data_IF_618344420311
#
_entry.id   IF_618344420311
#
_cell.length_a   1.000
_cell.length_b   1.000
_cell.length_c   1.000
_cell.angle_alpha   90.00
_cell.angle_beta   90.00
_cell.angle_gamma   90.00
#
_symmetry.space_group_name_H-M   'P 1'
#
loop_
_entity.id
_entity.type
_entity.pdbx_description
1 polymer ?
#
# COMPACT_ATOMS: atom_id res chain seq x y z
N UNK A 1 -10.12 -3.19 10.90
CA UNK A 1 -10.77 -2.20 10.58
C UNK A 1 -12.25 -2.10 9.85
N UNK A 2 -12.20 -2.86 9.30
CA UNK A 2 -13.18 -3.25 7.92
C UNK A 2 -14.69 -3.24 8.98
N UNK A 3 -14.82 -3.90 10.08
CA UNK A 3 -15.89 -3.93 10.79
C UNK A 3 -16.60 -2.53 11.25
N UNK A 4 -15.27 -1.38 11.89
CA UNK A 4 -15.48 -0.36 11.81
C UNK A 4 -16.50 0.55 10.69
N UNK A 5 -15.85 0.09 9.42
CA UNK A 5 -16.76 0.92 8.12
C UNK A 5 -18.12 0.42 8.00
N UNK A 6 -17.98 -0.73 8.37
CA UNK A 6 -19.09 -1.65 8.28
C UNK A 6 -19.92 -1.19 9.05
N UNK A 7 -19.98 -1.08 10.07
CA UNK A 7 -20.69 -0.19 11.56
C UNK A 7 -20.78 1.55 10.68
N UNK A 8 -20.04 2.09 9.97
CA UNK A 8 -20.44 3.41 9.86
C UNK A 8 -21.12 3.29 8.34
N UNK A 9 -21.82 2.27 7.89
CA UNK A 9 -22.47 2.00 6.68
C UNK A 9 -21.34 3.00 5.75
N UNK A 10 -20.03 2.92 5.38
CA UNK A 10 -19.28 3.64 4.89
C UNK A 10 -19.09 1.86 3.57
N UNK A 11 -18.82 0.64 4.24
CA UNK A 11 -19.18 -0.36 3.22
C UNK A 11 -19.99 -1.85 3.88
N UNK A 12 -20.65 -2.20 2.47
CA UNK A 12 -21.70 -3.37 3.35
C UNK A 12 -20.58 -4.48 2.69
N UNK A 13 -20.93 -5.64 3.72
CA UNK A 13 -20.28 -7.03 3.32
C UNK A 13 -21.16 -8.03 3.12
N UNK A 14 -21.31 -9.15 2.11
CA UNK A 14 -22.19 -10.42 1.62
C UNK A 14 -21.63 -11.05 1.34
N UNK A 15 -22.03 -11.93 1.36
CA UNK A 15 -21.62 -14.10 0.99
C UNK A 15 -21.20 -13.94 -0.48
N UNK A 16 -19.88 -14.68 -0.76
CA UNK A 16 -19.65 -14.69 -1.97
C UNK A 16 -20.72 -15.97 -2.35
N UNK A 17 -20.99 -15.26 -3.88
CA UNK A 17 -22.01 -16.46 -4.64
C UNK A 17 -21.33 -17.56 -4.66
N UNK A 18 -20.11 -18.06 -5.07
CA UNK A 18 -19.58 -19.60 -5.13
C UNK A 18 -18.70 -20.27 -4.18
N UNK A 19 -18.34 -19.70 -2.84
CA UNK A 19 -17.55 -20.49 -1.89
C UNK A 19 -18.44 -19.39 -0.57
N UNK A 20 -19.30 -19.84 -0.25
CA UNK A 20 -20.44 -19.00 1.31
C UNK A 20 -18.94 -18.93 2.36
N UNK A 21 -18.11 -19.27 2.12
CA UNK A 21 -16.90 -19.29 3.70
C UNK A 21 -16.52 -18.30 3.08
N UNK A 22 -16.96 -17.03 2.01
CA UNK A 22 -15.77 -16.37 1.53
C UNK A 22 -17.07 -14.84 1.62
N UNK A 23 -16.42 -14.00 2.15
CA UNK A 23 -17.27 -12.61 2.74
C UNK A 23 -16.64 -11.38 1.19
N UNK A 24 -17.70 -11.11 0.91
CA UNK A 24 -17.23 -9.99 -0.55
C UNK A 24 -17.45 -8.50 0.32
N UNK A 25 -17.03 -7.71 0.19
CA UNK A 25 -16.95 -6.26 0.47
C UNK A 25 -17.31 -5.16 -0.87
N UNK A 26 -18.55 -4.39 -0.73
CA UNK A 26 -18.19 -3.08 -1.40
C UNK A 26 -18.20 -1.83 -0.42
N UNK A 27 -17.91 -0.67 -1.16
CA UNK A 27 -18.11 0.46 -1.11
C UNK A 27 -19.53 1.09 -1.23
N UNK A 28 -20.34 1.49 -0.11
CA UNK A 28 -21.80 2.28 0.07
C UNK A 28 -21.82 3.09 -0.52
N UNK A 29 -22.97 3.79 -1.13
CA UNK A 29 -22.82 5.06 -2.04
C UNK A 29 -22.61 6.09 -0.75
N UNK A 30 -23.18 5.89 0.31
CA UNK A 30 -22.61 6.44 1.32
C UNK A 30 -21.00 7.04 1.61
N UNK A 31 -20.28 5.36 1.61
CA UNK A 31 -19.03 5.46 1.64
C UNK A 31 -18.52 6.37 0.21
N UNK A 32 -19.06 6.29 -1.03
CA UNK A 32 -18.29 6.57 -2.37
C UNK A 32 -18.81 7.71 -2.59
N UNK A 33 -19.87 8.68 -1.55
CA UNK A 33 -20.08 10.44 -1.28
C UNK A 33 -19.03 11.03 -0.20
N UNK A 34 -18.73 10.20 0.94
CA UNK A 34 -17.37 10.68 1.97
C UNK A 34 -16.23 10.79 0.97
N UNK A 35 -15.71 9.77 0.59
CA UNK A 35 -14.49 9.78 -0.26
C UNK A 35 -14.72 11.12 -1.25
N UNK A 36 -15.78 10.94 -2.41
CA UNK A 36 -15.72 12.26 -2.94
C UNK A 36 -15.35 13.40 -2.61
N UNK A 37 -16.06 14.05 -1.21
CA UNK A 37 -15.87 14.87 -0.28
C UNK A 37 -14.51 15.23 0.28
N UNK A 38 -13.73 13.97 1.00
CA UNK A 38 -12.14 13.81 1.00
C UNK A 38 -11.16 14.30 -0.37
N UNK A 39 -11.38 13.71 -1.33
CA UNK A 39 -10.25 13.46 -2.54
C UNK A 39 -9.61 15.11 -2.45
N UNK A 40 -10.85 15.76 -2.71
CA UNK A 40 -10.07 17.87 -2.90
C UNK A 40 -8.51 17.75 -1.85
N UNK A 41 -9.39 18.22 -0.68
CA UNK A 41 -8.50 18.20 0.61
C UNK A 41 -7.38 17.36 1.19
N UNK A 42 -6.92 16.30 0.67
CA UNK A 42 -6.35 15.13 -0.22
C UNK A 42 -5.28 15.73 -0.88
N UNK A 43 -6.26 15.86 -1.98
CA UNK A 43 -5.21 16.46 -3.28
C UNK A 43 -4.81 17.58 -3.06
N UNK A 44 -5.20 18.66 -2.15
CA UNK A 44 -4.65 19.88 -1.39
C UNK A 44 -2.90 19.25 -1.06
N UNK A 45 -3.59 18.65 -0.19
CA UNK A 45 -2.43 18.17 1.05
C UNK A 45 -1.08 17.59 0.37
N UNK A 46 -1.40 16.45 -0.76
CA UNK A 46 -0.46 16.21 -1.52
C UNK A 46 0.37 17.17 -2.53
N UNK A 47 -0.19 18.07 -2.82
CA UNK A 47 0.74 19.40 -3.27
C UNK A 47 1.37 19.95 -2.64
N UNK A 48 0.95 20.10 -1.64
CA UNK A 48 1.56 21.02 -0.08
C UNK A 48 2.85 20.18 0.25
N UNK A 49 2.77 18.66 0.60
CA UNK A 49 4.05 17.81 0.38
C UNK A 49 5.05 17.91 -0.16
N UNK A 50 4.25 17.58 -1.44
CA UNK A 50 5.58 17.33 -2.38
C UNK A 50 5.94 18.64 -2.79
N UNK A 51 5.67 19.79 -2.32
CA UNK A 51 6.53 21.60 -2.50
C UNK A 51 6.59 21.28 -3.71
N UNK A 52 8.01 21.82 -4.26
CA UNK A 52 8.58 22.45 -5.40
C UNK A 52 8.73 21.75 -6.28
N UNK A 53 8.79 20.29 -5.83
CA UNK A 53 9.20 19.27 -7.39
C UNK A 53 9.05 19.06 -8.07
N UNK A 54 9.62 19.63 -9.42
CA UNK A 54 8.53 19.38 -10.60
C UNK A 54 8.42 17.79 -11.03
N UNK A 55 7.73 17.29 -12.05
CA UNK A 55 6.40 16.37 -12.30
C UNK A 55 7.92 15.18 -12.49
N UNK A 56 9.01 15.70 -12.91
CA UNK A 56 10.17 14.80 -13.37
C UNK A 56 10.73 14.35 -11.75
N UNK A 57 11.09 15.21 -10.82
CA UNK A 57 11.49 14.68 -9.52
C UNK A 57 10.11 14.40 -8.96
N UNK A 58 9.35 14.38 -8.90
CA UNK A 58 8.04 13.55 -8.03
C UNK A 58 8.17 11.79 -8.78
N UNK A 59 8.32 11.95 -10.13
CA UNK A 59 8.42 10.70 -10.33
C UNK A 59 9.45 9.92 -9.87
N UNK A 60 10.93 10.50 -9.88
CA UNK A 60 12.15 9.83 -9.22
C UNK A 60 12.04 9.49 -7.58
N UNK A 61 11.14 10.64 -6.88
CA UNK A 61 10.66 10.21 -5.47
C UNK A 61 9.69 8.70 -5.40
N UNK A 62 8.93 9.26 -6.16
CA UNK A 62 7.77 7.24 -6.38
C UNK A 62 8.33 6.58 -6.86
N UNK A 63 9.80 6.59 -7.61
CA UNK A 63 10.64 5.81 -7.74
C UNK A 63 11.29 5.00 -6.79
N UNK A 64 12.14 5.81 -6.01
CA UNK A 64 12.71 5.45 -4.57
C UNK A 64 11.86 4.95 -3.80
N UNK A 65 10.87 5.61 -3.38
CA UNK A 65 9.88 5.31 -2.19
C UNK A 65 9.40 3.64 -2.73
N UNK A 66 8.74 3.39 -3.89
CA UNK A 66 8.70 2.41 -4.19
C UNK A 66 10.19 0.83 -4.10
N UNK A 67 11.06 1.57 -4.36
CA UNK A 67 12.24 0.55 -4.72
C UNK A 67 12.40 -0.01 -2.81
N UNK A 68 12.55 0.93 -1.68
CA UNK A 68 11.96 1.11 -0.71
C UNK A 68 11.09 0.23 0.06
N UNK A 69 9.64 0.28 -0.15
CA UNK A 69 8.46 -0.52 0.11
C UNK A 69 8.74 -2.01 -0.55
N UNK A 70 9.44 -1.98 -1.98
CA UNK A 70 9.90 -3.50 -1.92
C UNK A 70 10.93 -4.42 -1.06
N UNK A 71 11.89 -3.28 -0.80
CA UNK A 71 13.02 -3.91 0.16
C UNK A 71 12.43 -4.46 1.57
N UNK A 72 11.53 -3.33 1.67
CA UNK A 72 11.05 -3.78 3.37
C UNK A 72 9.90 -4.71 3.72
N UNK A 73 9.28 -4.62 2.45
CA UNK A 73 8.16 -6.18 2.17
C UNK A 73 8.18 -7.22 2.63
N UNK A 74 9.41 -7.45 1.86
CA UNK A 74 10.06 -8.95 2.26
C UNK A 74 10.32 -9.18 3.59
N UNK A 75 10.93 -8.27 4.14
CA UNK A 75 11.80 -8.29 5.36
C UNK A 75 9.68 -8.24 6.11
N UNK A 76 9.37 -7.68 6.07
CA UNK A 76 7.94 -7.58 6.92
C UNK A 76 7.02 -8.82 6.46
N UNK A 77 7.37 -9.49 5.89
CA UNK A 77 6.10 -10.80 5.51
C UNK A 77 7.29 -12.22 5.53
N UNK A 78 8.24 -12.07 5.54
CA UNK A 78 9.50 -13.15 5.42
C UNK A 78 10.06 -13.45 6.94
N UNK A 79 10.54 -12.16 7.79
CA UNK A 79 11.67 -11.93 8.39
C UNK A 79 11.00 -11.02 9.34
N UNK A 80 10.07 -10.92 9.89
CA UNK A 80 9.05 -9.96 11.05
C UNK A 80 9.68 -10.63 12.20
N UNK A 81 9.77 -11.59 12.54
CA UNK A 81 10.32 -12.38 13.69
C UNK A 81 11.76 -12.08 14.06
N UNK A 82 12.97 -11.97 13.09
CA UNK A 82 14.16 -11.64 12.87
C UNK A 82 14.61 -10.09 14.09
N UNK A 83 15.72 -10.41 14.93
CA UNK A 83 16.11 -9.04 15.14
C UNK A 83 17.43 -7.98 14.36
N UNK A 84 16.93 -6.84 14.27
CA UNK A 84 17.62 -5.77 13.39
C UNK A 84 19.34 -6.76 13.16
N UNK A 85 20.20 -7.09 14.13
CA UNK A 85 21.71 -7.74 14.00
C UNK A 85 21.40 -9.09 12.96
N UNK A 86 20.18 -10.20 12.90
CA UNK A 86 20.01 -10.76 11.70
C UNK A 86 19.77 -10.62 11.05
N UNK A 87 19.00 -9.22 10.39
CA UNK A 87 18.53 -8.66 9.45
C UNK A 87 19.96 -8.44 8.58
N UNK A 88 21.05 -7.73 9.43
CA UNK A 88 22.36 -7.19 9.39
C UNK A 88 23.06 -8.08 8.24
N UNK A 89 23.27 -9.63 9.05
CA UNK A 89 23.59 -10.29 8.61
C UNK A 89 23.78 -10.95 7.36
N UNK A 90 22.32 -11.17 7.30
CA UNK A 90 21.37 -11.84 5.82
C UNK A 90 21.42 -10.64 4.73
N UNK A 91 21.74 -9.84 4.96
CA UNK A 91 22.45 -8.29 3.94
C UNK A 91 23.47 -8.75 3.80
N UNK A 92 24.71 -8.91 4.40
CA UNK A 92 26.34 -8.94 3.85
C UNK A 92 26.88 -10.38 3.27
N UNK A 93 25.20 -11.31 3.30
CA UNK A 93 26.00 -12.70 2.64
C UNK A 93 26.09 -12.83 1.36
N UNK A 94 25.19 -11.37 0.49
CA UNK A 94 24.77 -11.89 -0.50
C UNK A 94 23.81 -12.94 -0.96
N UNK A 95 22.95 -13.20 -0.22
CA UNK A 95 21.34 -14.07 -0.16
C UNK A 95 20.60 -13.29 -0.97
N UNK A 96 20.74 -12.68 -2.83
CA UNK A 96 20.17 -12.59 -3.33
C UNK A 96 18.67 -13.30 -3.41
N UNK A 97 17.72 -13.24 -1.79
CA UNK A 97 16.77 -13.90 -1.88
C UNK A 97 15.74 -13.52 -3.16
N UNK A 98 16.09 -14.13 -4.44
CA UNK A 98 14.84 -14.43 -5.43
C UNK A 98 14.20 -12.56 -5.52
N UNK A 99 15.16 -11.80 -6.05
CA UNK A 99 14.44 -10.29 -6.44
C UNK A 99 13.57 -10.69 -7.62
N UNK A 100 12.36 -10.96 -7.62
CA UNK A 100 11.48 -10.61 -8.27
C UNK A 100 11.58 -9.02 -8.76
N UNK A 101 11.80 -9.01 -9.79
CA UNK A 101 12.04 -7.59 -10.36
C UNK A 101 10.74 -6.71 -10.20
N UNK A 102 11.57 -5.60 -9.99
CA UNK A 102 10.08 -4.49 -9.90
C UNK A 102 9.34 -4.33 -11.11
N UNK A 103 8.19 -4.40 -10.97
CA UNK A 103 7.97 -4.29 -12.42
C UNK A 103 8.39 -2.94 -12.92
N UNK A 104 9.18 -3.21 -14.22
CA UNK A 104 9.52 -1.83 -15.51
C UNK A 104 8.68 -1.33 -14.93
N UNK A 105 8.70 -0.09 -14.47
CA UNK A 105 8.27 1.35 -14.97
C UNK A 105 7.61 1.16 -16.56
N UNK A 106 6.20 0.42 -17.04
CA UNK A 106 6.07 0.62 -18.45
C UNK A 106 5.58 2.01 -18.43
N UNK A 107 6.08 2.57 -19.19
CA UNK A 107 6.01 3.95 -20.28
C UNK A 107 4.36 3.67 -20.66
#
# INVERSE_FOLDING_TARGET
ILRRLAAKGLISEFPDMSDKRKVRVSVTEKGKSEIRKLLPEMSMAAGIISGNLTLNEKNTLLFLLKKLDYFHNDIFINSHDLSLGQLLENQDTGINTKRKAAPAAGL
#
